data_IF_953355969517
#
_entry.id   IF_953355969517
#
_cell.length_a   1.000
_cell.length_b   1.000
_cell.length_c   1.000
_cell.angle_alpha   90.00
_cell.angle_beta   90.00
_cell.angle_gamma   90.00
#
_symmetry.space_group_name_H-M   'P 1'
#
loop_
_entity.id
_entity.type
_entity.pdbx_description
1 polymer ?
#
# COMPACT_ATOMS: atom_id res chain seq x y z
N UNK A 1 -1.39 -2.80 -1.97
CA UNK A 1 -2.86 -2.17 -2.13
C UNK A 1 -2.45 -0.39 -2.36
N UNK A 2 -3.06 0.31 -2.81
CA UNK A 2 -3.08 1.76 -2.49
C UNK A 2 -3.99 2.31 -2.42
N UNK A 3 -4.31 3.70 -1.90
CA UNK A 3 -5.92 4.49 -1.19
C UNK A 3 -6.52 4.12 -2.51
N UNK A 4 -6.03 4.13 -3.82
CA UNK A 4 -7.00 3.28 -5.15
C UNK A 4 -7.30 2.44 -5.40
N UNK A 5 -6.76 0.90 -4.61
CA UNK A 5 -6.75 -0.36 -5.09
C UNK A 5 -5.31 -1.01 -4.55
N UNK A 6 -5.69 -2.09 -5.48
CA UNK A 6 -4.74 -3.45 -5.81
C UNK A 6 -3.45 -2.53 -6.43
N UNK A 7 -2.34 -2.71 -6.48
CA UNK A 7 -1.22 -1.55 -7.09
C UNK A 7 -0.28 -2.87 -7.78
N UNK A 8 0.54 -3.35 -6.87
CA UNK A 8 1.78 -4.54 -7.72
C UNK A 8 1.01 -5.95 -7.02
N UNK A 9 1.20 -6.74 -8.11
CA UNK A 9 1.26 -8.17 -7.86
C UNK A 9 2.35 -8.52 -8.76
N UNK A 10 3.39 -9.42 -8.13
CA UNK A 10 4.57 -10.46 -8.81
C UNK A 10 4.80 -11.59 -8.51
N UNK A 11 5.06 -12.49 -9.69
CA UNK A 11 5.70 -13.92 -9.41
C UNK A 11 7.35 -13.35 -8.99
N UNK A 12 7.74 -13.69 -7.87
CA UNK A 12 8.99 -13.61 -7.35
C UNK A 12 9.80 -14.75 -8.11
N UNK A 13 9.09 -15.80 -8.50
CA UNK A 13 9.84 -17.37 -8.54
C UNK A 13 10.32 -17.23 -10.00
N UNK A 14 9.21 -16.54 -10.82
CA UNK A 14 9.76 -16.23 -12.89
C UNK A 14 10.06 -14.66 -12.82
N UNK A 15 9.84 -14.38 -12.08
CA UNK A 15 10.14 -12.56 -11.96
C UNK A 15 10.88 -11.80 -11.32
N UNK A 16 12.42 -12.65 -10.76
CA UNK A 16 13.08 -11.85 -9.59
C UNK A 16 13.34 -10.52 -9.56
N UNK A 17 13.27 -9.60 -10.42
CA UNK A 17 13.54 -8.29 -10.70
C UNK A 17 11.92 -7.50 -10.47
N UNK A 18 11.04 -8.36 -10.41
CA UNK A 18 9.35 -7.53 -10.19
C UNK A 18 9.43 -6.58 -11.52
N UNK A 19 9.74 -7.14 -12.80
CA UNK A 19 9.26 -6.03 -13.99
C UNK A 19 7.79 -6.21 -14.58
N UNK A 20 7.63 -7.83 -14.16
CA UNK A 20 6.10 -7.88 -15.32
C UNK A 20 4.66 -7.83 -14.28
N UNK A 21 4.51 -6.44 -13.85
CA UNK A 21 3.53 -6.53 -12.72
C UNK A 21 1.91 -6.83 -13.48
N UNK A 22 1.19 -7.99 -12.56
CA UNK A 22 0.10 -8.86 -12.90
C UNK A 22 -0.78 -8.76 -12.74
N UNK A 23 -1.02 -6.89 -11.64
CA UNK A 23 -2.42 -6.44 -11.60
C UNK A 23 -3.44 -6.10 -12.68
N UNK A 24 -4.38 -6.85 -12.79
CA UNK A 24 -5.48 -6.18 -13.75
C UNK A 24 -5.71 -7.49 -14.84
N UNK A 25 -4.28 -8.51 -15.10
CA UNK A 25 -4.40 -9.43 -15.98
C UNK A 25 -5.38 -10.27 -15.64
N UNK A 26 -6.21 -10.77 -16.60
CA UNK A 26 -7.55 -11.65 -16.22
C UNK A 26 -7.20 -13.07 -16.08
N UNK A 27 -6.05 -13.58 -16.33
CA UNK A 27 -5.07 -15.06 -15.18
C UNK A 27 -5.23 -15.10 -14.29
N UNK A 28 -5.09 -14.02 -13.38
CA UNK A 28 -4.56 -13.77 -11.76
C UNK A 28 -5.77 -13.08 -11.29
N UNK A 29 -6.83 -12.62 -11.84
CA UNK A 29 -7.78 -11.89 -11.27
C UNK A 29 -8.20 -12.88 -9.76
N UNK A 30 -8.00 -14.27 -9.36
CA UNK A 30 -8.15 -15.23 -8.51
C UNK A 30 -7.83 -14.73 -7.46
N UNK A 31 -5.97 -14.74 -7.90
CA UNK A 31 -4.56 -14.80 -7.44
C UNK A 31 -4.88 -13.26 -6.94
N UNK A 32 -5.33 -12.31 -7.38
CA UNK A 32 -5.11 -10.78 -6.66
C UNK A 32 -6.40 -10.82 -5.84
N UNK A 33 -7.65 -11.36 -5.71
CA UNK A 33 -8.28 -11.46 -4.77
C UNK A 33 -7.91 -12.05 -3.48
N UNK A 34 -7.15 -13.23 -3.74
CA UNK A 34 -6.71 -14.11 -2.85
C UNK A 34 -5.64 -13.25 -1.90
N UNK A 35 -4.94 -12.41 -2.83
CA UNK A 35 -3.77 -11.71 -2.20
C UNK A 35 -4.33 -10.53 -1.16
N UNK A 36 -5.70 -10.01 -1.81
CA UNK A 36 -6.31 -8.83 -1.23
C UNK A 36 -6.46 -8.92 -0.14
N UNK A 37 -7.59 -9.89 0.31
CA UNK A 37 -8.56 -10.64 1.41
C UNK A 37 -6.81 -11.20 2.05
N UNK A 38 -6.04 -11.49 2.24
CA UNK A 38 -4.64 -11.76 2.99
C UNK A 38 -4.40 -10.55 3.51
N UNK A 39 -4.19 -9.31 2.39
CA UNK A 39 -3.51 -8.51 3.05
C UNK A 39 -4.69 -7.48 3.84
N UNK A 40 -6.09 -7.49 3.62
CA UNK A 40 -7.06 -6.86 4.42
C UNK A 40 -6.96 -7.56 5.81
N UNK A 41 -6.59 -8.84 5.90
CA UNK A 41 -6.82 -9.40 7.39
C UNK A 41 -6.08 -8.95 8.10
N UNK A 42 -4.53 -9.04 7.34
CA UNK A 42 -2.76 -8.46 8.09
C UNK A 42 -3.37 -6.96 8.55
N UNK A 43 -4.11 -6.18 7.74
CA UNK A 43 -4.09 -4.80 8.10
C UNK A 43 -5.23 -4.40 9.37
N UNK A 44 -6.06 -5.78 9.07
CA UNK A 44 -7.48 -5.54 10.60
C UNK A 44 -6.76 -6.17 11.91
N UNK A 45 -6.21 -7.18 11.58
CA UNK A 45 -4.90 -7.66 12.73
C UNK A 45 -3.95 -6.27 13.30
N UNK A 46 -3.65 -5.79 12.54
CA UNK A 46 -2.64 -4.50 13.01
C UNK A 46 -3.15 -3.35 13.36
N UNK A 47 -4.69 -3.39 13.04
CA UNK A 47 -5.34 -1.38 13.52
C UNK A 47 -4.65 -0.95 12.07
N UNK A 48 -4.23 -1.19 11.07
CA UNK A 48 -3.98 -0.29 9.91
C UNK A 48 -4.96 0.00 9.00
N UNK A 49 -5.47 1.07 9.24
CA UNK A 49 -6.54 1.88 8.91
C UNK A 49 -6.30 2.57 7.38
N UNK A 50 -5.39 2.34 6.77
CA UNK A 50 -4.45 2.30 5.45
C UNK A 50 -5.21 4.05 5.10
N UNK A 51 -5.18 4.61 6.20
CA UNK A 51 -5.86 6.54 5.62
C UNK A 51 -5.49 7.12 4.82
N UNK A 52 -5.55 8.44 4.32
CA UNK A 52 -4.48 9.31 3.69
C UNK A 52 -3.43 9.85 5.06
N UNK A 53 -2.25 10.32 4.21
CA UNK A 53 -1.12 10.90 4.93
C UNK A 53 -1.84 11.83 6.15
N UNK A 54 -2.53 12.83 5.79
CA UNK A 54 -3.21 14.02 6.76
C UNK A 54 -3.86 13.80 7.53
N UNK A 55 -4.49 12.32 7.82
CA UNK A 55 -5.49 11.53 8.99
C UNK A 55 -4.28 11.42 10.03
N UNK A 56 -2.97 11.15 9.51
CA UNK A 56 -2.47 11.07 10.58
C UNK A 56 -1.25 12.06 11.41
N UNK A 57 -1.30 13.08 10.04
CA UNK A 57 -0.43 13.88 11.05
C UNK A 57 -1.09 15.00 11.61
N UNK A 58 -2.99 15.25 11.07
CA UNK A 58 -4.00 15.90 11.95
C UNK A 58 -3.99 15.13 13.93
N UNK A 59 -3.72 13.92 13.49
CA UNK A 59 -4.04 12.97 14.60
C UNK A 59 -2.73 13.42 15.88
N UNK A 60 -1.60 12.83 15.07
CA UNK A 60 -0.17 12.99 16.28
C UNK A 60 0.21 14.46 16.32
N UNK A 61 -0.63 15.45 15.43
CA UNK A 61 -0.26 17.27 15.49
C UNK A 61 1.31 17.38 14.56
N UNK A 62 1.47 16.91 13.98
CA UNK A 62 2.43 17.05 12.86
C UNK A 62 2.27 17.98 11.80
N UNK A 63 2.98 18.97 11.90
CA UNK A 63 3.25 19.92 10.60
C UNK A 63 3.93 19.72 9.35
N UNK A 64 3.97 19.92 8.39
CA UNK A 64 4.75 19.24 7.21
C UNK A 64 5.44 20.25 6.32
N UNK A 65 6.22 20.57 5.83
CA UNK A 65 6.74 21.90 4.86
C UNK A 65 5.81 21.98 3.42
N UNK A 66 6.23 22.72 3.04
CA UNK A 66 5.85 22.98 1.09
C UNK A 66 5.76 21.57 0.38
N UNK A 67 6.87 20.55 0.41
CA UNK A 67 7.09 19.65 0.11
C UNK A 67 6.02 18.08 0.47
N UNK A 68 5.65 18.54 2.07
CA UNK A 68 4.82 17.22 2.43
C UNK A 68 5.99 16.53 3.43
N UNK A 69 7.18 17.45 3.81
CA UNK A 69 8.12 16.80 4.98
C UNK A 69 8.02 17.17 6.13
N UNK A 70 8.08 16.61 6.75
CA UNK A 70 8.22 16.81 8.80
C UNK A 70 10.07 17.61 8.48
N UNK A 71 9.87 19.14 8.77
CA UNK A 71 11.09 20.09 9.23
C UNK A 71 12.11 19.34 10.16
N UNK A 72 13.32 18.69 9.55
CA UNK A 72 14.43 18.40 10.52
C UNK A 72 15.02 19.73 10.99
N UNK A 73 15.34 19.43 12.46
CA UNK A 73 15.95 20.37 12.94
C UNK A 73 17.13 19.75 13.81
N UNK A 74 18.47 20.14 13.64
CA UNK A 74 19.31 19.39 14.55
C UNK A 74 19.26 20.60 16.17
#
# INVERSE_FOLDING_TARGET
RNLDGPWLLYDNETDPYQIDNLIGQPAYTDLQQRMENLLQAMMAERGDELAPAQVFLDRYGHEVDRVGAVPYRN
#
